data_IF_767052926989
#
_entry.id   IF_767052926989
#
_cell.length_a   1.000
_cell.length_b   1.000
_cell.length_c   1.000
_cell.angle_alpha   90.00
_cell.angle_beta   90.00
_cell.angle_gamma   90.00
#
_symmetry.space_group_name_H-M   'P 1'
#
loop_
_entity.id
_entity.type
_entity.pdbx_description
1 polymer ?
#
# COMPACT_ATOMS: atom_id res chain seq x y z
N UNK A 1 -4.73 8.86 -35.45
CA UNK A 1 -5.46 8.22 -34.45
C UNK A 1 -4.79 7.98 -33.31
N UNK A 2 -3.51 7.53 -33.92
CA UNK A 2 -2.55 7.18 -32.36
C UNK A 2 -2.36 8.48 -31.53
N UNK A 3 -1.77 9.42 -32.27
CA UNK A 3 -1.84 11.02 -31.57
C UNK A 3 -3.13 10.85 -30.31
N UNK A 4 -3.94 10.85 -30.63
CA UNK A 4 -5.84 11.31 -30.15
C UNK A 4 -5.35 9.96 -28.59
N UNK A 5 -5.29 8.19 -29.33
CA UNK A 5 -5.08 7.83 -28.09
C UNK A 5 -4.06 7.59 -26.88
N UNK A 6 -2.82 8.05 -27.21
CA UNK A 6 -2.13 8.31 -26.33
C UNK A 6 -1.84 9.70 -26.00
N UNK A 7 -2.51 10.84 -26.14
CA UNK A 7 -3.21 11.93 -25.18
C UNK A 7 -4.08 11.49 -24.46
N UNK A 8 -4.76 10.31 -24.74
CA UNK A 8 -5.86 9.85 -23.67
C UNK A 8 -5.22 9.09 -22.59
N UNK A 9 -4.79 8.22 -23.35
CA UNK A 9 -3.74 7.18 -21.96
C UNK A 9 -2.76 8.05 -20.73
N UNK A 10 -2.40 9.42 -21.74
CA UNK A 10 -1.58 10.22 -20.73
C UNK A 10 -2.40 11.10 -19.40
N UNK A 11 -3.90 11.56 -20.04
CA UNK A 11 -4.32 11.77 -19.32
C UNK A 11 -5.03 11.03 -18.10
N UNK A 12 -6.12 9.97 -18.75
CA UNK A 12 -5.81 9.12 -17.91
C UNK A 12 -5.16 8.86 -16.72
N UNK A 13 -3.71 8.15 -16.65
CA UNK A 13 -3.00 8.43 -15.81
C UNK A 13 -2.68 9.68 -15.14
N UNK A 14 -2.24 10.46 -15.62
CA UNK A 14 -2.81 11.99 -14.87
C UNK A 14 -3.77 11.88 -13.68
N UNK A 15 -5.20 12.21 -14.32
CA UNK A 15 -6.25 11.25 -13.33
C UNK A 15 -5.98 11.23 -12.34
N UNK A 16 -5.67 9.99 -12.87
CA UNK A 16 -5.47 8.54 -11.53
C UNK A 16 -4.23 8.84 -10.38
N UNK A 17 -3.48 9.31 -10.91
CA UNK A 17 -2.27 10.20 -10.28
C UNK A 17 -2.44 11.35 -9.24
N UNK A 18 -3.48 11.67 -9.66
CA UNK A 18 -3.86 13.01 -8.88
C UNK A 18 -5.19 12.79 -7.47
N UNK A 19 -5.89 11.71 -8.01
CA UNK A 19 -6.95 11.08 -7.37
C UNK A 19 -5.93 10.38 -6.07
N UNK A 20 -5.32 9.54 -6.80
CA UNK A 20 -4.83 8.87 -5.81
C UNK A 20 -3.65 9.47 -4.83
N UNK A 21 -3.00 10.69 -5.36
CA UNK A 21 -1.82 11.51 -4.43
C UNK A 21 -3.10 11.88 -3.59
N UNK A 22 -4.11 12.65 -3.61
CA UNK A 22 -5.24 13.27 -2.78
C UNK A 22 -5.74 12.34 -1.87
N UNK A 23 -6.39 11.25 -2.31
CA UNK A 23 -6.65 9.71 -1.51
C UNK A 23 -5.54 9.75 -0.39
N UNK A 24 -3.96 9.44 -1.07
CA UNK A 24 -3.22 9.38 0.03
C UNK A 24 -3.08 10.55 1.43
N UNK A 25 -2.97 11.41 0.75
CA UNK A 25 -2.65 12.55 1.82
C UNK A 25 -3.65 12.16 2.65
N UNK A 26 -5.19 12.61 2.38
CA UNK A 26 -6.46 12.39 3.27
C UNK A 26 -6.53 11.54 4.34
N UNK A 27 -5.84 9.93 4.06
CA UNK A 27 -6.01 8.93 4.51
C UNK A 27 -4.39 8.92 5.66
N UNK A 28 -3.56 9.29 5.03
CA UNK A 28 -2.90 9.76 5.93
C UNK A 28 -2.91 10.70 7.13
N UNK A 29 -3.55 12.35 6.66
CA UNK A 29 -4.11 13.06 7.85
C UNK A 29 -5.27 12.33 9.04
N UNK A 30 -5.73 11.08 8.89
CA UNK A 30 -6.66 10.60 9.46
C UNK A 30 -6.31 10.25 10.64
N UNK A 31 -6.30 10.98 11.89
CA UNK A 31 -5.99 10.38 13.27
C UNK A 31 -6.40 9.01 13.65
N UNK A 32 -5.53 8.48 14.29
CA UNK A 32 -5.55 7.06 14.54
C UNK A 32 -4.94 5.92 13.72
N UNK A 33 -3.85 5.23 14.01
CA UNK A 33 -3.16 3.85 13.11
C UNK A 33 -3.50 2.84 13.37
N UNK A 34 -3.47 1.45 13.05
CA UNK A 34 -3.90 0.11 13.75
C UNK A 34 -2.57 0.03 14.79
N UNK A 35 -1.97 0.80 15.07
CA UNK A 35 -1.46 0.85 16.40
C UNK A 35 -1.20 1.60 17.40
N UNK A 36 -2.36 2.58 16.99
CA UNK A 36 -2.53 3.89 18.29
C UNK A 36 -3.98 2.87 19.02
N UNK A 37 -3.44 1.80 19.71
CA UNK A 37 -4.20 0.47 20.73
C UNK A 37 -4.44 1.87 21.84
N UNK A 38 -5.87 1.42 22.82
CA UNK A 38 -5.95 1.76 24.10
C UNK A 38 -5.08 1.44 24.80
N UNK A 39 -4.05 0.58 24.63
CA UNK A 39 -3.10 -0.27 25.49
C UNK A 39 -1.59 0.39 24.65
N UNK A 40 -0.85 1.25 25.38
CA UNK A 40 0.18 1.90 24.66
C UNK A 40 1.16 0.53 24.40
N UNK A 41 1.61 0.46 23.66
CA UNK A 41 3.14 -0.44 23.19
C UNK A 41 3.98 0.24 23.93
N UNK A 42 5.05 -0.37 24.73
CA UNK A 42 6.49 -0.02 24.68
C UNK A 42 6.94 0.54 23.80
N UNK A 43 8.06 2.00 23.91
CA UNK A 43 8.60 2.77 23.00
C UNK A 43 9.04 1.71 21.95
N UNK A 44 9.98 0.82 22.14
CA UNK A 44 10.92 -0.08 22.05
C UNK A 44 10.32 -0.92 20.92
N UNK A 45 8.75 -1.51 21.26
CA UNK A 45 7.70 -2.44 20.44
C UNK A 45 7.41 -1.04 18.99
N UNK A 46 7.30 -0.37 19.46
CA UNK A 46 6.86 0.95 18.44
C UNK A 46 7.68 1.29 17.31
N UNK A 47 8.90 1.50 17.84
CA UNK A 47 10.17 1.98 16.91
C UNK A 47 10.11 0.60 16.44
N UNK A 48 10.04 -0.72 16.53
CA UNK A 48 10.43 -1.60 15.37
C UNK A 48 9.24 -1.76 14.69
N UNK A 49 8.09 -1.58 15.14
CA UNK A 49 6.98 -1.28 14.10
C UNK A 49 6.95 -0.46 13.33
N UNK A 50 6.82 0.92 13.48
CA UNK A 50 7.17 2.11 12.55
C UNK A 50 8.47 1.18 11.62
N UNK A 51 9.42 1.04 12.13
CA UNK A 51 10.29 0.71 11.13
C UNK A 51 10.41 -0.49 10.14
N UNK A 52 9.49 -1.54 10.40
CA UNK A 52 9.03 -2.39 9.93
C UNK A 52 7.87 -2.28 9.05
N UNK A 53 6.76 -1.10 8.87
CA UNK A 53 6.00 -0.83 8.38
C UNK A 53 5.88 0.37 7.73
N UNK A 54 7.48 1.14 7.92
CA UNK A 54 7.88 2.23 6.69
C UNK A 54 7.27 3.65 6.98
N UNK A 55 6.71 3.52 8.24
CA UNK A 55 6.27 4.81 8.95
C UNK A 55 6.85 5.73 9.35
N UNK A 56 8.18 4.89 9.34
CA UNK A 56 9.40 6.52 9.52
C UNK A 56 9.74 6.56 8.57
N UNK A 57 9.28 6.47 7.03
CA UNK A 57 10.15 7.03 6.10
C UNK A 57 9.13 8.25 5.64
N UNK A 58 10.41 9.20 4.97
CA UNK A 58 10.01 10.54 3.66
C UNK A 58 8.50 10.14 3.59
N UNK A 59 7.59 10.95 3.28
CA UNK A 59 5.94 10.90 2.45
C UNK A 59 6.07 10.67 0.91
N UNK A 60 7.14 10.84 0.19
CA UNK A 60 7.32 10.71 -1.01
C UNK A 60 7.90 9.19 -0.85
N UNK A 61 8.41 8.30 -0.26
CA UNK A 61 8.72 7.18 -0.20
C UNK A 61 7.56 6.50 0.59
N UNK A 62 6.52 7.00 1.12
CA UNK A 62 5.75 6.27 1.44
C UNK A 62 4.90 6.04 0.39
N UNK A 63 4.43 7.18 -0.46
CA UNK A 63 3.53 7.04 -1.59
C UNK A 63 4.01 6.77 -2.55
N UNK A 64 5.42 6.51 -3.04
CA UNK A 64 5.36 5.30 -4.10
C UNK A 64 5.49 4.02 -3.98
N UNK A 65 5.63 3.30 -2.45
CA UNK A 65 5.52 2.51 -1.96
C UNK A 65 3.99 2.01 -2.02
N UNK A 66 3.25 2.80 -1.93
CA UNK A 66 1.47 2.77 -1.91
C UNK A 66 1.66 2.42 -3.50
N UNK A 67 1.76 3.18 -3.89
CA UNK A 67 1.74 3.37 -5.62
C UNK A 67 2.04 1.51 -6.94
N UNK A 68 3.44 1.32 -5.81
CA UNK A 68 3.44 0.43 -6.23
C UNK A 68 3.61 -1.19 -5.68
N UNK A 69 2.87 -1.06 -4.31
CA UNK A 69 1.93 -2.17 -3.86
C UNK A 69 0.78 -2.09 -4.42
N UNK A 70 -0.01 -1.06 -5.45
CA UNK A 70 -0.89 -0.97 -6.15
C UNK A 70 -0.79 -1.83 -7.42
N UNK A 71 -0.27 -1.06 -7.47
CA UNK A 71 0.36 -1.85 -9.79
C UNK A 71 1.03 -2.80 -9.86
N UNK A 72 2.14 -3.59 -8.70
CA UNK A 72 2.86 -4.57 -8.53
C UNK A 72 1.94 -6.04 -8.19
N UNK A 73 1.51 -6.51 -8.98
CA UNK A 73 0.76 -7.89 -8.15
C UNK A 73 2.43 -8.91 -7.43
N UNK A 74 2.01 -9.63 -6.19
CA UNK A 74 3.06 -9.73 -5.68
C UNK A 74 3.00 -11.72 -5.73
N UNK A 75 3.92 -12.35 -5.73
CA UNK A 75 3.34 -13.85 -6.36
C UNK A 75 4.68 -14.53 -4.80
N UNK A 76 3.49 -15.22 -4.64
CA UNK A 76 4.53 -16.19 -3.26
C UNK A 76 3.94 -17.15 -3.17
N UNK A 77 4.89 -18.49 -2.71
CA UNK A 77 4.86 -19.81 -2.45
C UNK A 77 4.25 -20.11 -0.84
N UNK A 78 4.01 -19.01 0.27
CA UNK A 78 3.68 -18.97 1.68
C UNK A 78 2.21 -18.85 1.83
N UNK A 79 1.92 -19.21 2.79
CA UNK A 79 0.32 -18.88 3.18
C UNK A 79 0.54 -17.64 3.88
N UNK A 80 -0.61 -16.87 3.83
CA UNK A 80 -1.22 -15.49 4.78
C UNK A 80 -0.78 -15.45 6.14
N UNK A 81 0.07 -15.04 6.51
CA UNK A 81 0.24 -15.18 8.22
C UNK A 81 -0.96 -14.46 9.08
N UNK A 82 -1.68 -13.71 8.34
CA UNK A 82 -2.85 -13.10 9.27
C UNK A 82 -1.80 -11.88 9.90
N UNK A 83 -0.82 -11.39 8.95
CA UNK A 83 -0.30 -9.97 9.05
C UNK A 83 -1.02 -8.93 8.67
N UNK A 84 -0.62 -7.67 9.44
CA UNK A 84 -1.19 -6.85 9.03
C UNK A 84 -0.74 -6.49 7.52
N UNK A 85 0.80 -7.03 7.28
CA UNK A 85 1.68 -6.71 5.75
C UNK A 85 0.62 -7.63 4.83
N UNK A 86 0.04 -8.71 5.26
CA UNK A 86 -0.69 -9.87 4.40
C UNK A 86 -1.86 -9.30 3.95
N UNK A 87 -2.54 -8.09 4.38
CA UNK A 87 -3.97 -7.97 3.96
C UNK A 87 -4.15 -7.31 2.53
N UNK A 88 -4.05 -8.55 1.38
CA UNK A 88 -4.38 -7.95 0.28
C UNK A 88 -5.57 -8.01 -0.21
N UNK A 89 -5.95 -7.11 -1.14
CA UNK A 89 -7.44 -7.46 -1.28
C UNK A 89 -7.93 -8.27 -2.27
N UNK A 90 -6.86 -8.62 -3.21
CA UNK A 90 -7.04 -9.51 -4.16
C UNK A 90 -5.88 -10.64 -4.04
N UNK A 91 -6.64 -12.00 -3.34
CA UNK A 91 -5.48 -12.92 -3.34
C UNK A 91 -6.81 -13.99 -4.16
N UNK A 92 -5.81 -14.83 -4.72
CA UNK A 92 -6.03 -16.37 -5.33
C UNK A 92 -5.05 -17.07 -5.50
N UNK A 93 -5.64 -18.92 -5.23
CA UNK A 93 -4.11 -19.40 -5.03
C UNK A 93 -4.32 -20.11 -6.45
N UNK A 94 -3.14 -20.48 -7.30
CA UNK A 94 -3.06 -21.07 -8.53
C UNK A 94 -1.86 -22.35 -8.20
N UNK A 95 -2.30 -23.65 -7.59
CA UNK A 95 -1.37 -24.80 -7.39
C UNK A 95 -0.70 -23.79 -5.80
N UNK A 96 0.64 -24.64 -5.86
CA UNK A 96 1.72 -23.58 -4.77
C UNK A 96 1.62 -22.11 -4.52
N UNK A 97 1.08 -21.76 -5.44
CA UNK A 97 1.53 -20.25 -5.82
C UNK A 97 0.28 -19.01 -5.22
N UNK A 98 0.29 -18.15 -4.54
CA UNK A 98 -0.30 -17.45 -4.07
C UNK A 98 -0.38 -15.77 -4.98
N UNK A 99 -1.21 -15.57 -6.11
CA UNK A 99 -1.53 -14.52 -6.44
C UNK A 99 -1.84 -13.03 -5.80
N UNK A 100 -1.10 -12.46 -4.64
CA UNK A 100 -1.99 -11.65 -4.09
C UNK A 100 -1.45 -9.42 -4.67
N UNK A 101 -2.70 -9.20 -4.75
CA UNK A 101 -2.93 -7.73 -5.25
C UNK A 101 -3.03 -7.00 -4.64
N UNK A 102 -3.40 -5.75 -4.67
CA UNK A 102 -3.65 -4.29 -3.91
C UNK A 102 -3.61 -4.27 -2.51
N UNK A 103 -1.68 -4.57 -1.97
CA UNK A 103 -1.68 -3.90 -0.60
C UNK A 103 -1.84 -3.26 -0.43
N UNK A 104 -3.23 -2.72 0.58
CA UNK A 104 -2.90 -1.44 1.42
C UNK A 104 -2.87 -1.36 3.28
N UNK A 105 -1.51 -2.16 3.80
CA UNK A 105 -1.02 -2.36 4.55
C UNK A 105 -0.49 -0.49 5.02
N UNK A 106 -0.34 -0.66 6.48
CA UNK A 106 0.19 0.85 6.96
C UNK A 106 0.94 1.08 6.47
N UNK A 107 0.51 2.30 5.51
CA UNK A 107 1.59 2.93 4.39
C UNK A 107 2.04 4.84 5.05
#
# INVERSE_FOLDING_TARGET
>A
MGRFIIRRILWMFLVLFVVSFVTFILMHQVPGGPFDSEKALPAEIMANLRARYHLDWPLPQQYLQYVYDVLVPRVETTVSTGSVLDQYLIEFQVGDFYFRWMNFGPS
#
